data_IF_348914490672
#
_entry.id   IF_348914490672
#
_cell.length_a   1.000
_cell.length_b   1.000
_cell.length_c   1.000
_cell.angle_alpha   90.00
_cell.angle_beta   90.00
_cell.angle_gamma   90.00
#
_symmetry.space_group_name_H-M   'P 1'
#
loop_
_entity.id
_entity.type
_entity.pdbx_description
1 polymer ?
#
# COMPACT_ATOMS: atom_id res chain seq x y z
N UNK A 1 1.28 -0.36 12.11
CA UNK A 1 0.47 -0.82 11.59
C UNK A 1 -0.81 -0.56 12.24
N UNK A 2 -1.28 1.11 12.16
CA UNK A 2 -2.82 1.32 12.28
C UNK A 2 -4.06 1.25 12.16
N UNK A 3 -3.94 -0.34 10.65
CA UNK A 3 -4.87 -0.63 10.28
C UNK A 3 -6.09 0.09 9.96
N UNK A 4 -6.19 1.88 9.98
CA UNK A 4 -6.72 2.89 9.07
C UNK A 4 -6.83 2.44 7.54
N UNK A 5 -6.13 2.26 7.03
CA UNK A 5 -6.41 1.82 5.20
C UNK A 5 -6.81 0.51 5.10
N UNK A 6 -6.90 -0.26 6.20
CA UNK A 6 -8.04 -1.65 5.84
C UNK A 6 -9.18 -1.40 6.04
N UNK A 7 -9.65 -0.17 7.48
CA UNK A 7 -10.61 0.42 7.57
C UNK A 7 -11.66 1.37 7.26
N UNK A 8 -10.58 1.94 5.96
CA UNK A 8 -10.91 2.95 5.14
C UNK A 8 -11.58 2.59 3.25
N UNK A 9 -11.24 1.19 3.47
CA UNK A 9 -10.93 0.52 2.27
C UNK A 9 -12.59 0.17 1.64
N UNK A 10 -13.14 0.72 1.06
CA UNK A 10 -14.40 0.68 0.36
C UNK A 10 -14.80 -0.75 -0.51
N UNK A 11 -14.10 -1.42 -0.82
CA UNK A 11 -13.80 -2.83 -1.44
C UNK A 11 -13.29 -3.78 -0.77
N UNK A 12 -13.03 -3.62 0.70
CA UNK A 12 -12.17 -4.61 1.59
C UNK A 12 -11.12 -5.00 1.14
N UNK A 13 -10.11 -4.70 0.04
CA UNK A 13 -9.04 -5.28 -0.68
C UNK A 13 -8.24 -5.60 0.17
N UNK A 14 -7.79 -4.58 1.10
CA UNK A 14 -6.46 -4.80 2.19
C UNK A 14 -6.64 -5.60 3.48
N UNK A 15 -5.82 -7.00 3.63
CA UNK A 15 -5.98 -7.45 5.07
C UNK A 15 -4.60 -7.27 5.64
N UNK A 16 -4.54 -6.64 7.03
CA UNK A 16 -3.22 -6.79 7.74
C UNK A 16 -3.83 -7.60 9.31
N UNK A 17 -2.27 -7.71 9.53
CA UNK A 17 -1.73 -8.54 10.76
C UNK A 17 -0.66 -7.44 11.36
N UNK A 18 -0.66 -7.56 12.85
CA UNK A 18 0.54 -6.66 13.16
C UNK A 18 0.86 -7.60 14.42
N UNK A 19 2.13 -7.90 14.85
CA UNK A 19 2.60 -8.06 16.41
C UNK A 19 3.50 -7.43 16.75
N UNK A 20 4.22 -7.22 18.06
CA UNK A 20 5.19 -6.30 18.25
C UNK A 20 6.49 -7.18 17.71
N UNK A 21 7.59 -6.67 17.18
CA UNK A 21 8.83 -7.15 16.84
C UNK A 21 9.79 -7.24 18.10
N UNK A 22 10.33 -7.98 18.13
CA UNK A 22 11.61 -8.20 19.12
C UNK A 22 12.84 -7.04 19.70
N UNK A 23 12.09 -5.55 18.59
CA UNK A 23 12.74 -4.47 19.15
C UNK A 23 11.64 -3.89 19.59
N UNK A 24 10.56 -4.11 20.08
CA UNK A 24 9.18 -3.69 20.97
C UNK A 24 8.65 -2.71 19.68
N UNK A 25 9.27 -2.37 18.15
CA UNK A 25 8.44 -1.66 17.67
C UNK A 25 7.10 -2.53 17.02
N UNK A 26 5.87 -1.58 16.86
CA UNK A 26 4.47 -2.66 16.65
C UNK A 26 4.72 -2.39 14.71
N UNK A 27 4.97 -3.46 13.69
CA UNK A 27 4.77 -4.03 12.37
C UNK A 27 3.86 -4.86 12.04
N UNK A 28 4.10 -5.15 10.98
CA UNK A 28 2.94 -5.30 9.98
C UNK A 28 3.67 -6.91 9.95
N UNK A 29 2.83 -8.03 10.72
CA UNK A 29 3.09 -9.60 10.24
C UNK A 29 2.73 -9.81 8.60
N UNK A 30 1.68 -9.18 8.51
CA UNK A 30 1.18 -9.22 7.01
C UNK A 30 0.21 -8.23 6.76
N UNK A 31 0.45 -8.15 5.25
CA UNK A 31 -0.26 -7.00 4.61
C UNK A 31 -0.48 -7.38 3.46
N UNK A 32 -1.54 -7.37 2.74
CA UNK A 32 -2.08 -8.23 1.64
C UNK A 32 -2.56 -7.31 1.00
N UNK A 33 -2.67 -6.80 -0.65
CA UNK A 33 -3.54 -6.09 -0.89
C UNK A 33 -4.12 -7.25 -2.41
N UNK A 34 -5.48 -7.13 -2.54
CA UNK A 34 -6.43 -8.24 -3.64
C UNK A 34 -6.39 -6.50 -4.38
N UNK A 35 -5.64 -6.67 -5.38
CA UNK A 35 -5.94 -5.85 -6.76
C UNK A 35 -6.90 -6.11 -7.67
N UNK A 36 -7.24 -7.42 -7.76
CA UNK A 36 -8.79 -7.49 -8.11
C UNK A 36 -10.29 -7.01 -7.89
N UNK A 37 -10.60 -6.35 -6.11
CA UNK A 37 -10.77 -5.80 -5.50
C UNK A 37 -10.47 -4.51 -5.54
N UNK A 38 -9.65 -3.90 -5.26
CA UNK A 38 -9.04 -2.56 -5.24
C UNK A 38 -9.40 -2.13 -6.42
N UNK A 39 -10.06 -0.73 -6.20
CA UNK A 39 -10.87 0.02 -6.96
C UNK A 39 -10.06 1.51 -7.04
N UNK A 40 -8.76 1.41 -6.78
CA UNK A 40 -7.79 2.52 -7.43
C UNK A 40 -8.11 4.01 -6.44
N UNK A 41 -8.61 4.29 -5.83
CA UNK A 41 -9.56 5.49 -5.24
C UNK A 41 -8.90 6.30 -4.25
N UNK A 42 -7.73 6.21 -4.30
CA UNK A 42 -6.73 6.71 -3.29
C UNK A 42 -6.74 6.88 -1.69
N UNK A 43 -7.97 6.15 -1.01
CA UNK A 43 -8.38 6.98 0.25
C UNK A 43 -7.41 6.01 1.23
N UNK A 44 -6.58 4.72 0.84
CA UNK A 44 -5.87 4.61 1.58
C UNK A 44 -4.34 5.15 1.73
N UNK A 45 -3.90 5.53 0.72
CA UNK A 45 -3.13 7.10 0.96
C UNK A 45 -3.14 8.35 1.73
N UNK A 46 -4.34 8.92 1.52
CA UNK A 46 -5.11 9.63 2.40
C UNK A 46 -5.43 9.28 4.06
N UNK A 47 -5.17 8.39 4.06
CA UNK A 47 -6.04 7.63 5.12
C UNK A 47 -4.17 7.67 5.92
N UNK A 48 -3.65 7.40 5.23
CA UNK A 48 -2.23 7.12 6.15
C UNK A 48 -1.29 8.46 6.76
N UNK A 49 -1.07 8.09 8.17
CA UNK A 49 -0.59 9.12 8.71
C UNK A 49 0.56 9.54 8.52
N UNK A 50 1.20 8.36 7.91
CA UNK A 50 2.83 8.31 8.16
C UNK A 50 3.62 7.86 6.26
N UNK A 51 2.80 7.78 5.54
CA UNK A 51 2.55 8.09 4.25
C UNK A 51 3.23 6.64 3.54
N UNK A 52 2.71 5.78 4.56
CA UNK A 52 3.36 4.15 4.43
C UNK A 52 2.87 3.12 3.46
N UNK A 53 1.69 3.68 2.63
CA UNK A 53 1.14 2.79 1.61
C UNK A 53 0.54 4.12 0.66
N UNK A 54 0.92 3.92 -0.70
CA UNK A 54 0.76 5.44 -1.98
C UNK A 54 0.42 4.52 -2.83
N UNK A 55 -0.36 5.16 -3.64
CA UNK A 55 -0.47 4.72 -5.14
C UNK A 55 0.38 5.34 -6.42
N UNK A 56 1.30 4.32 -6.62
CA UNK A 56 2.40 4.19 -7.52
C UNK A 56 1.74 4.86 -8.40
N UNK A 57 2.92 5.50 -9.52
CA UNK A 57 2.33 6.05 -11.02
C UNK A 57 2.62 4.68 -12.20
N UNK A 58 3.07 3.67 -11.71
CA UNK A 58 2.90 2.27 -12.54
C UNK A 58 1.36 1.85 -12.86
N UNK A 59 0.99 2.15 -13.97
CA UNK A 59 -0.42 1.53 -14.65
C UNK A 59 -0.09 0.50 -15.17
N UNK A 60 1.23 -0.26 -16.01
CA UNK A 60 1.66 -1.46 -16.87
C UNK A 60 1.67 -2.54 -15.97
N UNK A 61 0.77 -3.17 -15.09
CA UNK A 61 1.06 -4.03 -14.58
C UNK A 61 0.47 -5.52 -14.58
N UNK A 62 -0.43 -5.30 -15.58
CA UNK A 62 -0.95 -6.15 -16.67
C UNK A 62 -0.67 -7.83 -16.13
N UNK A 63 -1.36 -9.05 -15.84
CA UNK A 63 -0.88 -9.96 -15.45
C UNK A 63 -1.46 -11.41 -16.15
N UNK A 64 -0.85 -11.87 -16.45
CA UNK A 64 -1.40 -13.27 -17.21
C UNK A 64 -2.29 -14.60 -16.33
N UNK A 65 -2.37 -14.43 -14.62
CA UNK A 65 -2.95 -15.14 -13.69
C UNK A 65 -3.56 -14.28 -12.82
N UNK A 66 -4.57 -14.68 -11.93
CA UNK A 66 -5.44 -13.61 -11.09
C UNK A 66 -4.39 -13.52 -9.57
N UNK A 67 -3.76 -14.76 -9.67
CA UNK A 67 -2.78 -15.39 -8.44
C UNK A 67 -2.05 -14.04 -8.35
N UNK A 68 -0.99 -13.66 -9.46
CA UNK A 68 -0.24 -12.57 -9.65
C UNK A 68 -0.86 -11.04 -9.02
N UNK A 69 -2.09 -10.48 -9.23
CA UNK A 69 -2.90 -9.65 -8.80
C UNK A 69 -3.15 -9.90 -7.28
N UNK A 70 -2.84 -10.72 -6.31
CA UNK A 70 -3.01 -10.95 -4.99
C UNK A 70 -1.32 -10.29 -4.37
N UNK A 71 -1.06 -9.29 -4.37
CA UNK A 71 -0.52 -8.48 -3.24
C UNK A 71 0.55 -8.60 -2.22
N UNK A 72 1.08 -9.50 -1.56
CA UNK A 72 1.60 -9.62 -0.48
C UNK A 72 2.45 -8.71 0.22
N UNK A 73 3.16 -8.63 1.05
CA UNK A 73 4.00 -7.45 1.90
C UNK A 73 5.06 -7.44 1.50
N UNK A 74 5.71 -8.32 0.79
CA UNK A 74 7.08 -8.48 0.05
C UNK A 74 6.91 -7.86 -1.23
N UNK A 75 5.96 -8.22 -2.20
CA UNK A 75 5.92 -7.60 -3.08
C UNK A 75 5.50 -6.06 -3.63
N UNK A 76 4.33 -5.57 -2.43
CA UNK A 76 4.34 -3.92 -2.46
C UNK A 76 5.98 -3.39 -2.05
N UNK A 77 6.75 -3.85 -0.69
CA UNK A 77 8.02 -3.34 -0.42
C UNK A 77 8.95 -3.13 -1.75
N UNK A 78 8.55 -4.23 -2.64
CA UNK A 78 9.65 -4.00 -3.68
C UNK A 78 9.23 -3.25 -4.71
N UNK A 79 7.74 -3.11 -4.82
CA UNK A 79 7.62 -1.83 -5.67
C UNK A 79 7.73 -1.03 -5.19
N UNK A 80 7.37 -0.68 -4.02
CA UNK A 80 7.62 0.45 -2.97
C UNK A 80 9.68 1.23 -3.23
N UNK A 81 10.86 -0.07 -3.12
CA UNK A 81 11.91 0.10 -3.62
C UNK A 81 12.16 0.89 -4.94
N UNK A 82 11.37 0.22 -6.06
CA UNK A 82 11.58 -0.26 -7.09
C UNK A 82 11.07 1.49 -7.75
N UNK A 83 10.01 2.06 -7.26
CA UNK A 83 9.23 3.34 -7.27
C UNK A 83 9.86 4.62 -6.82
N UNK A 84 10.45 4.61 -5.65
CA UNK A 84 10.59 5.47 -4.46
C UNK A 84 11.06 6.74 -5.03
N UNK A 85 11.92 6.69 -6.17
CA UNK A 85 12.38 8.22 -6.71
C UNK A 85 11.16 8.90 -7.76
N UNK A 86 10.18 8.24 -8.16
CA UNK A 86 9.25 8.67 -8.63
C UNK A 86 8.08 9.21 -8.16
N UNK A 87 7.54 7.92 -6.73
CA UNK A 87 6.78 8.52 -5.52
C UNK A 87 7.44 9.72 -5.00
N UNK A 88 8.71 9.92 -4.32
CA UNK A 88 8.48 11.13 -3.98
C UNK A 88 9.15 12.24 -4.52
N UNK A 89 9.10 12.22 -5.90
CA UNK A 89 8.98 13.38 -6.36
C UNK A 89 7.22 13.70 -6.60
N UNK A 90 6.54 12.68 -7.00
CA UNK A 90 5.17 13.09 -6.86
C UNK A 90 4.28 13.56 -5.60
N UNK A 91 4.44 13.17 -4.40
CA UNK A 91 4.32 13.26 -3.06
C UNK A 91 5.16 14.56 -2.60
N UNK A 92 6.13 14.98 -3.44
CA UNK A 92 6.68 16.53 -2.88
C UNK A 92 6.13 17.39 -3.79
N UNK A 93 5.49 17.11 -4.91
CA UNK A 93 4.93 18.15 -5.36
C UNK A 93 3.32 17.90 -5.26
N UNK A 94 2.75 17.12 -4.71
CA UNK A 94 1.22 17.51 -4.23
C UNK A 94 0.72 17.68 -3.08
N UNK A 95 2.36 17.40 -1.53
CA UNK A 95 2.37 17.35 -0.69
C UNK A 95 1.65 19.53 -0.36
N UNK A 96 1.40 20.14 -0.97
CA UNK A 96 0.54 21.58 -0.79
C UNK A 96 -0.99 21.66 -1.35
N UNK A 97 -1.44 20.45 -1.62
CA UNK A 97 -3.18 19.93 -1.63
C UNK A 97 -3.38 18.70 -1.03
N UNK A 98 -2.62 18.51 0.07
CA UNK A 98 -2.95 17.01 1.07
C UNK A 98 -3.43 17.77 2.45
#
# INVERSE_FOLDING_TARGET
ACKLCEAICPAQAITIESEPRADGSRRTTRYDIDMTKCIYCGFCEEACPVDAIVEGPNFEFAAETREELFYDKEKLLANGERWEQEIAQNLAADAPYR
#
